data_IF_496966687805
#
_entry.id   IF_496966687805
#
_cell.length_a   1.000
_cell.length_b   1.000
_cell.length_c   1.000
_cell.angle_alpha   90.00
_cell.angle_beta   90.00
_cell.angle_gamma   90.00
#
_symmetry.space_group_name_H-M   'P 1'
#
loop_
_entity.id
_entity.type
_entity.pdbx_description
1 polymer ?
#
# COMPACT_ATOMS: atom_id res chain seq x y z
N UNK A 1 34.94 -35.05 68.51
CA UNK A 1 35.03 -33.79 67.88
C UNK A 1 35.33 -33.89 66.21
N UNK A 2 33.92 -33.77 65.68
CA UNK A 2 33.78 -34.31 63.82
C UNK A 2 33.52 -32.85 63.40
N UNK A 3 34.74 -33.05 62.08
CA UNK A 3 34.74 -32.30 61.01
C UNK A 3 35.27 -32.68 59.80
N UNK A 4 34.43 -33.76 59.00
CA UNK A 4 33.38 -33.30 57.88
C UNK A 4 34.23 -33.22 56.49
N UNK A 5 34.54 -33.30 55.87
CA UNK A 5 34.78 -33.41 54.26
C UNK A 5 33.25 -33.27 54.14
N UNK A 6 33.26 -32.39 52.47
CA UNK A 6 32.58 -32.62 51.08
C UNK A 6 32.50 -31.85 50.42
N UNK A 7 33.34 -31.73 49.64
CA UNK A 7 32.59 -31.29 47.81
C UNK A 7 30.88 -30.41 48.01
N UNK A 8 31.75 -29.58 46.75
CA UNK A 8 30.47 -28.76 45.64
C UNK A 8 31.16 -28.43 44.48
N UNK A 9 30.72 -29.23 43.11
CA UNK A 9 31.41 -28.47 42.13
C UNK A 9 29.81 -28.23 41.64
N UNK A 10 29.75 -26.89 41.20
CA UNK A 10 28.60 -26.03 40.24
C UNK A 10 28.75 -25.83 39.04
N UNK A 11 28.95 -26.96 38.15
CA UNK A 11 28.56 -26.42 36.85
C UNK A 11 27.89 -25.82 36.58
N UNK A 12 28.15 -24.55 35.92
CA UNK A 12 27.22 -23.43 35.06
C UNK A 12 26.81 -24.30 33.51
N UNK A 13 25.68 -24.56 33.76
CA UNK A 13 25.19 -24.63 32.65
C UNK A 13 23.59 -24.23 32.40
N UNK A 14 23.77 -22.69 32.08
CA UNK A 14 22.31 -22.36 31.40
C UNK A 14 22.43 -22.20 29.73
N UNK A 15 21.06 -22.95 29.88
CA UNK A 15 20.80 -23.18 28.35
C UNK A 15 19.89 -22.44 28.21
N UNK A 16 19.52 -20.95 28.20
CA UNK A 16 18.49 -20.09 27.69
C UNK A 16 18.27 -20.72 26.07
N UNK A 17 17.36 -21.12 25.90
CA UNK A 17 16.73 -20.94 24.35
C UNK A 17 15.44 -19.92 24.34
N UNK A 18 16.27 -19.41 23.99
CA UNK A 18 15.74 -17.79 23.17
C UNK A 18 14.61 -18.04 22.12
N UNK A 19 13.50 -18.44 22.56
CA UNK A 19 12.63 -18.19 21.02
C UNK A 19 12.18 -16.69 21.01
N UNK A 20 12.96 -16.49 19.61
CA UNK A 20 12.84 -14.89 19.64
C UNK A 20 11.24 -14.94 18.70
N UNK A 21 10.33 -14.40 19.40
CA UNK A 21 9.52 -13.67 19.03
C UNK A 21 9.17 -12.83 18.16
N UNK A 22 9.27 -12.54 16.92
CA UNK A 22 9.73 -11.12 16.39
C UNK A 22 8.30 -10.88 16.85
N UNK A 23 8.43 -9.87 17.54
CA UNK A 23 7.53 -8.90 18.68
C UNK A 23 7.32 -7.82 17.08
N UNK A 24 5.67 -7.44 16.81
CA UNK A 24 5.56 -6.24 16.29
C UNK A 24 5.52 -5.16 16.79
N UNK A 25 5.73 -4.07 16.57
CA UNK A 25 5.58 -2.65 17.56
C UNK A 25 4.61 -2.60 17.23
N UNK A 26 3.87 -2.12 17.97
CA UNK A 26 2.33 -1.62 18.21
C UNK A 26 2.18 -0.40 17.81
N UNK A 27 3.19 0.71 17.59
CA UNK A 27 3.31 1.94 16.71
C UNK A 27 3.50 2.12 15.84
N UNK A 28 4.34 0.88 14.66
CA UNK A 28 4.27 0.88 13.62
C UNK A 28 3.06 0.40 13.09
N UNK A 29 2.20 -0.27 13.71
CA UNK A 29 0.71 -0.81 13.18
C UNK A 29 -0.14 0.40 12.99
N UNK A 30 -0.15 1.46 14.51
CA UNK A 30 -0.99 2.41 14.81
C UNK A 30 -0.83 3.81 13.98
N UNK A 31 0.51 3.89 13.30
CA UNK A 31 0.99 4.97 12.02
C UNK A 31 0.55 4.23 11.30
N UNK A 32 0.26 3.12 10.74
CA UNK A 32 -0.12 2.42 9.05
C UNK A 32 -1.40 2.48 9.36
N UNK A 33 -2.47 2.43 10.28
CA UNK A 33 -3.94 2.58 10.72
C UNK A 33 -4.00 4.18 10.32
N UNK A 34 -3.23 5.00 11.01
CA UNK A 34 -3.62 6.65 10.37
C UNK A 34 -3.22 6.84 9.13
N UNK A 35 -2.08 6.73 8.38
CA UNK A 35 -1.91 6.66 7.09
C UNK A 35 -3.08 6.33 6.39
N UNK A 36 -3.59 5.10 6.20
CA UNK A 36 -4.88 4.50 5.80
C UNK A 36 -6.20 5.76 6.01
N UNK A 37 -6.40 5.79 7.52
CA UNK A 37 -7.28 6.94 7.58
C UNK A 37 -7.56 8.09 6.63
N UNK A 38 -6.49 8.83 6.73
CA UNK A 38 -5.78 9.73 6.17
C UNK A 38 -6.07 9.96 4.43
N UNK A 39 -5.27 9.08 3.63
CA UNK A 39 -5.97 8.44 2.52
C UNK A 39 -7.09 8.33 2.25
N UNK A 40 -7.83 7.48 3.25
CA UNK A 40 -9.45 7.33 2.38
C UNK A 40 -10.37 8.62 2.59
N UNK A 41 -10.03 9.64 3.75
CA UNK A 41 -10.56 10.54 3.93
C UNK A 41 -10.50 11.44 3.20
N UNK A 42 -9.02 11.65 2.08
CA UNK A 42 -8.42 12.53 1.19
C UNK A 42 -9.70 11.92 -0.22
N UNK A 43 -9.17 10.85 -0.28
CA UNK A 43 -9.88 10.37 -1.45
C UNK A 43 -11.76 10.43 -1.64
N UNK A 44 -12.42 10.18 -0.28
CA UNK A 44 -14.00 10.37 -0.12
C UNK A 44 -13.65 11.92 -0.37
N UNK A 45 -13.41 12.59 0.30
CA UNK A 45 -13.15 14.36 -0.27
C UNK A 45 -13.07 14.41 -1.69
N UNK A 46 -11.95 13.92 -2.64
CA UNK A 46 -12.30 14.17 -3.84
C UNK A 46 -13.39 13.41 -4.79
N UNK A 47 -13.98 11.96 -4.47
CA UNK A 47 -15.05 11.85 -4.94
C UNK A 47 -16.28 12.76 -4.83
N UNK A 48 -15.94 13.44 -3.87
CA UNK A 48 -17.25 14.21 -3.44
C UNK A 48 -17.31 15.43 -4.09
N UNK A 49 -15.88 16.07 -4.57
CA UNK A 49 -15.41 17.27 -5.35
C UNK A 49 -16.02 17.07 -6.33
N UNK A 50 -15.32 15.99 -7.00
CA UNK A 50 -15.58 15.58 -8.64
C UNK A 50 -16.96 15.32 -8.77
N UNK A 51 -17.71 14.91 -7.69
CA UNK A 51 -19.45 14.94 -8.40
C UNK A 51 -20.18 16.31 -8.22
N UNK A 52 -19.09 16.95 -7.36
CA UNK A 52 -19.78 18.40 -7.45
C UNK A 52 -19.20 19.42 -8.87
N UNK A 53 -18.07 19.10 -8.58
CA UNK A 53 -17.58 20.18 -9.95
C UNK A 53 -17.21 19.43 -11.40
N UNK A 54 -16.85 18.23 -11.39
CA UNK A 54 -16.96 17.18 -12.71
C UNK A 54 -15.19 16.90 -12.86
N UNK A 55 -14.41 17.80 -11.77
CA UNK A 55 -12.71 17.41 -11.39
C UNK A 55 -12.39 16.37 -11.38
N UNK A 56 -12.08 15.84 -11.86
CA UNK A 56 -11.48 14.73 -11.47
C UNK A 56 -9.63 14.71 -10.70
N UNK A 57 -9.32 14.34 -10.16
CA UNK A 57 -8.53 14.71 -9.37
C UNK A 57 -8.01 13.49 -8.34
N UNK A 58 -6.38 12.73 -8.10
CA UNK A 58 -5.70 12.11 -7.27
C UNK A 58 -5.13 12.38 -6.23
N UNK A 59 -5.22 12.41 -4.59
CA UNK A 59 -3.70 12.66 -3.99
C UNK A 59 -3.04 11.90 -4.68
N UNK A 60 -1.79 12.45 -4.43
CA UNK A 60 -0.25 11.87 -4.50
C UNK A 60 0.24 11.31 -2.35
N UNK A 61 0.41 10.41 -2.58
CA UNK A 61 1.44 10.57 -0.69
C UNK A 61 1.29 11.08 0.36
N UNK A 62 0.60 11.30 1.18
CA UNK A 62 0.65 12.58 2.21
C UNK A 62 2.11 12.37 2.98
N UNK A 63 2.51 13.55 3.44
CA UNK A 63 4.01 13.87 4.20
C UNK A 63 3.84 12.78 5.51
N UNK A 64 4.30 11.45 5.55
CA UNK A 64 4.38 11.29 7.06
C UNK A 64 4.46 11.31 8.44
N UNK A 65 5.73 12.28 8.32
CA UNK A 65 6.38 12.87 9.34
C UNK A 65 5.27 13.57 10.36
N UNK A 66 3.96 14.03 10.01
CA UNK A 66 3.29 14.77 10.67
C UNK A 66 2.26 14.36 11.10
N UNK A 67 2.16 12.45 10.90
CA UNK A 67 1.28 11.97 11.52
C UNK A 67 1.59 10.71 12.67
N UNK A 68 2.07 11.43 13.93
CA UNK A 68 2.35 10.74 14.72
C UNK A 68 1.44 10.15 15.74
N UNK A 69 0.33 9.96 15.02
CA UNK A 69 -0.47 9.03 16.00
C UNK A 69 -2.36 8.88 15.44
N UNK A 70 -2.51 7.94 15.34
CA UNK A 70 -4.33 7.78 14.89
C UNK A 70 -5.53 9.46 15.35
N UNK A 71 -6.74 9.20 14.62
CA UNK A 71 -7.59 10.47 15.49
C UNK A 71 -8.47 9.99 16.71
N UNK A 72 -8.66 10.50 17.85
CA UNK A 72 -9.65 9.89 18.16
C UNK A 72 -11.25 11.08 18.18
N UNK A 73 -11.36 11.51 16.97
CA UNK A 73 -12.45 12.15 16.64
C UNK A 73 -12.64 11.47 14.79
N UNK A 74 -13.89 11.96 14.25
CA UNK A 74 -13.67 11.77 12.82
C UNK A 74 -12.82 13.08 12.20
N UNK A 75 -12.35 12.42 11.25
CA UNK A 75 -11.20 13.37 10.48
C UNK A 75 -12.06 14.49 9.65
N UNK A 76 -11.54 15.29 9.57
CA UNK A 76 -12.24 16.48 8.42
C UNK A 76 -11.06 16.87 7.07
N UNK A 77 -11.77 16.99 6.16
CA UNK A 77 -10.98 16.95 4.55
C UNK A 77 -11.85 18.62 3.74
N UNK A 78 -10.52 19.45 3.46
CA UNK A 78 -11.32 20.66 2.83
C UNK A 78 -9.65 20.90 1.91
N UNK A 79 -10.10 21.93 0.88
CA UNK A 79 -9.24 22.34 0.69
C UNK A 79 -7.66 23.22 0.85
N UNK A 80 -6.94 23.26 0.48
CA UNK A 80 -6.03 23.76 1.27
C UNK A 80 -6.19 25.59 1.45
N UNK A 81 -6.17 26.27 2.12
CA UNK A 81 -5.96 27.55 2.12
C UNK A 81 -5.06 27.97 1.25
N UNK A 82 -5.68 29.59 -0.17
CA UNK A 82 -4.77 29.70 -0.60
C UNK A 82 -3.34 30.35 -0.05
N UNK A 83 -3.46 31.21 1.10
CA UNK A 83 -3.02 31.93 1.75
C UNK A 83 -1.64 31.47 2.04
N UNK A 84 -1.47 30.01 2.08
CA UNK A 84 -0.31 28.80 2.66
C UNK A 84 0.81 28.33 1.54
N UNK A 85 0.77 29.49 0.49
CA UNK A 85 1.31 29.13 -1.02
C UNK A 85 1.34 27.30 -1.50
N UNK A 86 0.33 26.95 -0.92
CA UNK A 86 -0.23 25.39 -1.76
C UNK A 86 -0.35 25.68 -3.06
N UNK A 87 -0.32 24.56 -3.80
CA UNK A 87 -0.82 24.37 -4.99
C UNK A 87 -2.88 24.74 -4.78
N UNK A 88 -3.70 25.18 -5.70
CA UNK A 88 -4.45 25.59 -5.68
C UNK A 88 -5.79 24.01 -5.63
N UNK A 89 -5.20 22.86 -5.37
CA UNK A 89 -5.71 21.84 -5.51
C UNK A 89 -5.05 20.92 -4.63
N UNK A 90 -4.90 21.02 -3.27
CA UNK A 90 -4.20 20.66 -2.19
C UNK A 90 -4.85 20.45 -1.25
N UNK A 91 -5.38 19.15 -1.02
CA UNK A 91 -6.33 18.42 -0.03
C UNK A 91 -5.50 18.70 1.40
N UNK A 92 -6.51 19.18 2.50
CA UNK A 92 -5.90 19.25 4.21
C UNK A 92 -6.89 18.10 4.68
N UNK A 93 -6.44 17.85 5.51
CA UNK A 93 -6.57 15.97 6.21
C UNK A 93 -6.67 16.48 7.47
N UNK A 94 -7.91 16.99 8.35
CA UNK A 94 -6.91 17.49 9.85
C UNK A 94 -7.96 16.30 10.90
N UNK A 95 -7.30 16.22 11.79
CA UNK A 95 -7.69 15.79 13.04
C UNK A 95 -7.80 17.06 14.11
N UNK A 96 -9.03 16.69 14.97
CA UNK A 96 -9.10 18.24 16.22
C UNK A 96 -8.48 17.27 17.56
N UNK A 97 -8.21 15.74 17.42
CA UNK A 97 -7.93 15.48 18.86
C UNK A 97 -7.13 14.19 18.34
N UNK A 98 -5.84 14.26 18.77
CA UNK A 98 -5.34 13.03 18.62
C UNK A 98 -5.51 11.62 19.30
N UNK A 99 -5.67 10.45 18.72
CA UNK A 99 -5.61 9.04 19.54
C UNK A 99 -4.28 9.12 21.07
N UNK A 100 -3.49 9.78 21.03
CA UNK A 100 -2.38 9.59 21.72
C UNK A 100 -3.19 9.99 23.02
N UNK A 101 -3.32 9.44 24.10
CA UNK A 101 -3.55 9.91 25.69
C UNK A 101 -2.74 11.40 26.57
N UNK A 102 -1.56 11.08 25.77
CA UNK A 102 0.03 11.85 26.41
C UNK A 102 -0.12 13.17 25.60
N UNK A 103 -0.70 13.49 24.77
CA UNK A 103 -0.52 14.54 24.00
C UNK A 103 -2.13 14.25 22.69
N UNK A 104 -3.39 14.98 23.14
CA UNK A 104 -4.67 15.08 22.52
C UNK A 104 -4.13 16.04 21.30
N UNK A 105 -3.48 17.30 21.62
CA UNK A 105 -3.35 17.82 20.21
C UNK A 105 -3.29 17.44 18.89
N UNK A 106 -4.24 18.37 18.03
CA UNK A 106 -5.00 18.01 16.61
C UNK A 106 -3.49 18.44 15.69
N UNK A 107 -3.74 17.75 14.44
CA UNK A 107 -2.96 17.53 13.62
C UNK A 107 -3.41 17.96 12.10
N UNK A 108 -2.88 18.31 11.30
CA UNK A 108 -3.60 18.09 9.52
C UNK A 108 -2.20 18.53 8.74
N UNK A 109 -2.61 17.31 7.51
CA UNK A 109 -1.94 16.73 6.39
C UNK A 109 -2.29 17.00 5.37
N UNK A 110 -0.98 18.07 4.92
CA UNK A 110 -1.45 18.27 3.16
C UNK A 110 -1.56 17.22 2.33
N UNK A 111 -2.70 16.47 1.16
CA UNK A 111 -2.04 16.44 0.11
C UNK A 111 -2.13 16.66 -0.96
N UNK A 112 -1.15 16.60 -1.25
CA UNK A 112 -1.08 17.40 -2.90
C UNK A 112 -1.55 16.49 -4.17
N UNK A 113 -2.66 17.36 -5.26
CA UNK A 113 -3.38 16.28 -5.80
C UNK A 113 -2.87 16.53 -7.43
N UNK A 114 -2.84 15.31 -8.10
CA UNK A 114 -3.01 15.83 -9.69
C UNK A 114 -3.96 15.36 -10.27
N UNK A 115 -4.36 15.61 -11.76
CA UNK A 115 -5.35 14.95 -12.62
C UNK A 115 -5.43 13.90 -12.68
N UNK A 116 -6.55 13.50 -12.54
CA UNK A 116 -6.69 11.74 -12.85
C UNK A 116 -6.84 11.43 -14.32
N UNK A 117 -6.20 10.36 -15.18
CA UNK A 117 -5.96 9.85 -16.24
C UNK A 117 -7.71 9.19 -16.67
N UNK A 118 -7.98 9.64 -17.85
CA UNK A 118 -9.14 8.94 -18.56
C UNK A 118 -8.85 7.55 -18.65
N UNK A 119 -9.06 6.36 -17.75
CA UNK A 119 -8.60 5.00 -18.51
C UNK A 119 -9.98 4.19 -18.76
N UNK A 120 -9.65 3.66 -20.25
CA UNK A 120 -10.52 2.67 -20.71
C UNK A 120 -9.69 1.96 -20.56
N UNK A 121 -10.60 0.64 -19.82
CA UNK A 121 -10.20 -1.01 -20.48
C UNK A 121 -10.63 -1.78 -22.12
N UNK A 122 -9.73 -1.66 -22.62
CA UNK A 122 -9.73 -2.37 -23.92
C UNK A 122 -9.84 -4.00 -24.16
N UNK A 123 -9.35 -4.49 -23.40
CA UNK A 123 -9.29 -5.98 -22.79
C UNK A 123 -8.63 -6.34 -21.80
N UNK A 124 -9.32 -7.80 -21.51
CA UNK A 124 -8.67 -8.37 -20.00
C UNK A 124 -8.18 -9.81 -20.47
N UNK A 125 -7.47 -10.43 -20.30
CA UNK A 125 -7.15 -11.44 -20.27
C UNK A 125 -6.97 -12.47 -19.00
N UNK A 126 -7.14 -14.08 -19.43
CA UNK A 126 -7.10 -14.67 -18.86
C UNK A 126 -5.64 -14.55 -17.45
N UNK A 127 -5.50 -15.09 -16.32
CA UNK A 127 -4.41 -15.68 -16.03
C UNK A 127 -3.37 -16.62 -16.07
N UNK A 128 -1.92 -15.98 -16.18
CA UNK A 128 -0.93 -16.88 -16.88
C UNK A 128 -0.10 -17.08 -15.68
N UNK A 129 0.13 -18.37 -15.07
CA UNK A 129 1.27 -18.96 -14.37
C UNK A 129 2.28 -19.03 -15.50
N UNK A 130 4.10 -18.55 -14.39
CA UNK A 130 5.19 -17.90 -15.28
C UNK A 130 6.25 -18.56 -14.79
N UNK A 131 6.44 -19.28 -13.69
CA UNK A 131 7.38 -20.13 -13.41
C UNK A 131 7.42 -21.07 -13.74
N UNK A 132 8.86 -21.80 -14.07
CA UNK A 132 9.48 -22.92 -14.60
C UNK A 132 9.16 -24.29 -14.11
N UNK A 133 8.62 -23.69 -12.38
CA UNK A 133 8.55 -25.35 -11.63
C UNK A 133 7.35 -25.29 -11.19
N UNK A 134 6.36 -26.82 -11.54
CA UNK A 134 5.10 -26.88 -11.02
C UNK A 134 4.71 -26.75 -9.38
N UNK A 135 4.22 -25.89 -8.72
CA UNK A 135 3.70 -25.53 -7.59
C UNK A 135 2.24 -25.87 -8.16
N UNK A 136 2.13 -26.95 -7.86
CA UNK A 136 0.71 -27.41 -8.00
C UNK A 136 -0.47 -26.75 -7.71
N UNK A 137 -0.55 -26.27 -5.86
CA UNK A 137 -0.96 -25.55 -5.35
C UNK A 137 -1.35 -24.04 -5.56
N UNK A 138 -0.68 -23.51 -6.37
CA UNK A 138 -0.20 -22.09 -6.79
C UNK A 138 -0.97 -21.94 -7.95
N UNK A 139 -0.75 -22.67 -9.04
CA UNK A 139 -0.78 -22.77 -9.97
C UNK A 139 -2.60 -22.90 -10.43
N UNK A 140 -3.11 -23.45 -9.28
CA UNK A 140 -4.76 -23.46 -8.87
C UNK A 140 -5.39 -22.27 -8.83
N UNK A 141 -4.61 -21.43 -7.52
CA UNK A 141 -4.97 -20.60 -7.46
C UNK A 141 -5.11 -19.23 -8.46
N UNK A 142 -3.51 -19.76 -9.34
CA UNK A 142 -3.11 -18.54 -10.34
C UNK A 142 -4.69 -18.50 -11.10
N UNK A 143 -4.96 -19.69 -11.85
CA UNK A 143 -6.35 -20.14 -12.76
C UNK A 143 -7.39 -19.46 -11.96
N UNK A 144 -7.90 -19.72 -11.07
CA UNK A 144 -9.30 -19.12 -10.37
C UNK A 144 -9.06 -17.44 -10.04
N UNK A 145 -7.72 -17.34 -10.53
CA UNK A 145 -7.78 -15.71 -9.91
C UNK A 145 -8.35 -14.73 -11.55
N UNK A 146 -9.40 -13.94 -11.44
CA UNK A 146 -9.71 -13.24 -12.41
C UNK A 146 -9.95 -12.05 -12.42
N UNK A 147 -10.22 -11.19 -12.98
CA UNK A 147 -10.16 -9.64 -12.69
C UNK A 147 -11.63 -9.07 -13.60
N UNK A 148 -12.25 -8.49 -13.80
CA UNK A 148 -13.22 -7.97 -14.62
C UNK A 148 -12.85 -6.79 -14.88
N UNK A 149 -12.92 -6.62 -16.40
CA UNK A 149 -12.63 -4.55 -16.66
C UNK A 149 -13.14 -3.73 -15.75
N UNK A 150 -13.75 -3.79 -15.22
CA UNK A 150 -14.10 -2.82 -14.23
C UNK A 150 -13.16 -2.64 -12.66
N UNK A 151 -12.70 -4.19 -12.33
CA UNK A 151 -11.83 -4.11 -11.17
C UNK A 151 -10.62 -3.98 -11.67
N UNK A 152 -9.89 -4.09 -12.95
CA UNK A 152 -8.79 -3.35 -13.44
C UNK A 152 -8.75 -2.12 -13.44
N UNK A 153 -9.77 -1.29 -13.99
CA UNK A 153 -10.14 -0.16 -13.76
C UNK A 153 -10.20 0.74 -12.26
N UNK A 154 -10.69 0.06 -11.68
CA UNK A 154 -10.26 0.34 -10.52
C UNK A 154 -9.39 0.18 -9.55
N UNK A 155 -8.79 -0.94 -10.03
CA UNK A 155 -6.71 -1.38 -9.79
C UNK A 155 -6.24 -0.25 -10.12
N UNK A 156 -6.29 0.67 -11.51
CA UNK A 156 -5.29 1.67 -11.71
C UNK A 156 -6.00 3.06 -11.14
N UNK A 157 -6.96 3.00 -10.69
CA UNK A 157 -7.36 4.32 -10.42
C UNK A 157 -7.03 4.53 -8.91
N UNK A 158 -7.26 3.48 -7.93
CA UNK A 158 -6.75 3.49 -6.58
C UNK A 158 -4.79 2.94 -6.47
N UNK A 159 -3.96 2.68 -7.52
CA UNK A 159 -3.22 2.60 -7.48
C UNK A 159 -1.41 3.90 -7.72
N UNK A 160 -0.48 3.76 -6.88
CA UNK A 160 0.05 4.53 -7.14
C UNK A 160 1.11 4.38 -9.10
N UNK A 161 1.67 5.82 -9.42
CA UNK A 161 3.00 5.70 -10.45
C UNK A 161 3.72 5.68 -10.03
N UNK A 162 4.64 4.87 -10.51
CA UNK A 162 6.11 5.11 -10.12
C UNK A 162 6.77 5.52 -11.70
N UNK A 163 7.77 6.39 -11.63
CA UNK A 163 8.48 6.63 -12.69
C UNK A 163 9.64 5.26 -13.46
N UNK A 164 10.18 4.74 -12.27
CA UNK A 164 11.33 3.88 -12.22
C UNK A 164 10.40 2.08 -12.05
N UNK A 165 10.89 0.59 -12.17
CA UNK A 165 10.82 -0.17 -11.60
C UNK A 165 11.41 -0.46 -9.78
N UNK A 166 11.70 0.34 -9.61
CA UNK A 166 13.51 -0.05 -8.33
C UNK A 166 12.04 0.05 -7.32
N UNK A 167 11.39 1.36 -7.15
CA UNK A 167 10.45 1.29 -5.97
C UNK A 167 9.42 0.00 -5.75
N UNK A 168 8.90 -0.70 -6.79
CA UNK A 168 7.72 -1.51 -6.72
C UNK A 168 8.64 -2.57 -6.76
N UNK A 169 9.47 -2.65 -6.78
CA UNK A 169 10.50 -4.26 -6.80
C UNK A 169 10.84 -4.09 -5.26
N UNK A 170 11.14 -3.51 -4.44
CA UNK A 170 11.99 -2.87 -3.25
C UNK A 170 10.28 -3.27 -2.32
N UNK A 171 9.66 -2.74 -3.16
CA UNK A 171 8.01 -2.36 -1.93
C UNK A 171 7.28 -3.55 -1.98
N UNK A 172 7.09 -4.48 -3.08
CA UNK A 172 6.24 -5.39 -3.29
C UNK A 172 7.19 -6.45 -3.30
N UNK A 173 6.34 -7.63 -2.70
CA UNK A 173 6.41 -9.24 -3.64
C UNK A 173 5.95 -9.44 -5.29
N UNK A 174 6.76 -10.50 -5.65
CA UNK A 174 6.58 -10.89 -7.00
C UNK A 174 5.97 -12.29 -7.04
N UNK A 175 4.56 -12.54 -7.35
CA UNK A 175 4.55 -13.51 -7.78
C UNK A 175 4.44 -14.15 -9.59
N UNK A 176 4.50 -15.52 -9.54
CA UNK A 176 4.60 -16.31 -10.95
C UNK A 176 3.55 -16.29 -11.37
N UNK A 177 2.25 -15.50 -11.28
CA UNK A 177 0.69 -15.28 -11.95
C UNK A 177 1.07 -14.05 -12.78
N UNK A 178 0.36 -13.60 -13.43
CA UNK A 178 0.35 -12.63 -14.29
C UNK A 178 -0.92 -12.31 -15.07
N UNK A 179 -1.70 -11.22 -15.28
CA UNK A 179 -3.17 -11.02 -15.85
C UNK A 179 -2.57 -10.09 -17.11
N UNK A 180 -2.79 -10.26 -18.40
CA UNK A 180 -2.30 -9.24 -19.55
C UNK A 180 -3.73 -8.78 -20.18
N UNK A 181 -3.27 -7.60 -20.87
CA UNK A 181 -4.66 -6.90 -21.12
C UNK A 181 -4.30 -5.68 -22.00
N UNK A 182 -5.10 -5.05 -22.61
CA UNK A 182 -5.05 -3.55 -23.10
C UNK A 182 -6.02 -2.68 -22.35
N UNK A 183 -5.71 -1.11 -22.08
CA UNK A 183 -6.41 -0.16 -21.56
C UNK A 183 -6.15 1.23 -23.08
N UNK A 184 -6.81 2.15 -22.94
CA UNK A 184 -6.14 3.34 -23.46
C UNK A 184 -6.68 4.42 -22.04
N UNK A 185 -5.88 5.34 -22.13
CA UNK A 185 -5.52 6.34 -21.50
C UNK A 185 -4.95 7.73 -21.75
N UNK A 186 -5.91 8.73 -22.23
CA UNK A 186 -5.90 9.71 -22.79
C UNK A 186 -5.51 9.86 -24.45
N UNK A 187 -6.36 9.07 -24.78
CA UNK A 187 -6.38 8.10 -25.99
C UNK A 187 -5.46 8.01 -26.89
N UNK A 188 -3.72 7.31 -25.69
CA UNK A 188 -2.90 6.49 -26.17
C UNK A 188 -3.63 5.16 -25.57
N UNK A 189 -3.61 3.80 -26.29
CA UNK A 189 -3.03 2.51 -26.06
C UNK A 189 -2.02 1.72 -25.75
N UNK A 190 -2.64 1.44 -24.55
CA UNK A 190 -1.01 0.71 -23.60
C UNK A 190 -1.81 -1.15 -23.54
N UNK A 191 -0.46 -1.72 -23.89
CA UNK A 191 -0.47 -3.15 -23.10
C UNK A 191 -0.23 -3.14 -21.35
N UNK A 192 -0.84 -4.12 -20.48
CA UNK A 192 -0.70 -3.92 -19.34
C UNK A 192 -0.19 -5.72 -19.03
N UNK A 193 0.95 -5.53 -17.95
CA UNK A 193 0.49 -6.75 -17.21
C UNK A 193 0.47 -6.76 -15.47
N UNK A 194 -0.81 -6.98 -15.11
CA UNK A 194 -1.08 -7.30 -13.82
C UNK A 194 -0.36 -8.39 -13.26
N UNK A 195 0.94 -8.00 -12.25
CA UNK A 195 1.12 -9.33 -11.31
C UNK A 195 0.25 -9.60 -10.29
N UNK A 196 -0.04 -10.48 -9.68
CA UNK A 196 -0.97 -11.23 -8.74
C UNK A 196 -0.28 -10.90 -7.29
N UNK A 197 0.53 -9.99 -7.35
CA UNK A 197 1.24 -9.84 -5.96
C UNK A 197 1.14 -7.82 -6.24
N UNK A 198 -0.27 -7.55 -6.19
CA UNK A 198 -0.40 -5.62 -5.63
C UNK A 198 0.31 -4.93 -7.00
N UNK A 199 1.03 -5.39 -7.85
CA UNK A 199 1.63 -4.27 -9.01
C UNK A 199 1.39 -4.41 -10.33
N UNK A 200 1.93 -3.83 -11.11
CA UNK A 200 1.39 -3.95 -12.64
C UNK A 200 2.06 -2.91 -13.21
N UNK A 201 2.25 -3.30 -14.94
CA UNK A 201 3.35 -2.64 -15.86
C UNK A 201 2.32 -1.73 -17.15
N UNK A 202 1.63 -0.54 -17.42
CA UNK A 202 1.64 -0.70 -18.55
C UNK A 202 3.05 -0.51 -19.41
N UNK A 203 3.15 -0.52 -21.17
CA UNK A 203 3.97 -0.38 -21.91
C UNK A 203 3.56 -0.79 -23.01
N UNK A 204 3.98 0.32 -24.03
CA UNK A 204 4.27 0.55 -25.34
C UNK A 204 5.46 0.75 -25.79
N UNK A 205 5.61 -0.36 -26.46
CA UNK A 205 7.19 -0.06 -27.37
C UNK A 205 8.20 -0.27 -26.01
N UNK A 206 9.36 0.44 -26.15
CA UNK A 206 10.11 0.85 -24.97
C UNK A 206 9.62 1.35 -24.10
N UNK A 207 8.22 2.24 -23.40
CA UNK A 207 8.25 3.04 -22.86
C UNK A 207 7.42 1.69 -21.94
N UNK A 208 7.51 2.20 -20.23
CA UNK A 208 6.96 1.96 -19.47
C UNK A 208 6.58 2.84 -18.40
N UNK A 209 5.54 2.24 -17.43
CA UNK A 209 4.66 3.00 -16.23
C UNK A 209 4.14 1.84 -14.97
N UNK A 210 5.31 2.03 -14.37
CA UNK A 210 4.70 1.19 -13.08
C UNK A 210 3.63 1.38 -11.88
N UNK A 211 3.23 0.60 -11.41
CA UNK A 211 1.96 0.52 -10.62
C UNK A 211 2.39 -0.41 -9.32
N UNK A 212 1.66 0.31 -8.26
CA UNK A 212 1.68 -0.40 -7.60
C UNK A 212 0.26 0.15 -6.32
N UNK A 213 -0.30 -1.06 -5.57
CA UNK A 213 -1.10 -0.83 -4.99
C UNK A 213 -1.24 -1.32 -3.43
N UNK A 214 -1.19 0.11 -2.81
CA UNK A 214 -0.92 0.07 -1.33
C UNK A 214 -2.46 0.03 -0.61
N UNK A 215 -3.30 0.51 -0.96
CA UNK A 215 -4.83 0.30 -0.55
C UNK A 215 -5.70 -0.89 -0.46
N UNK A 216 -5.84 -0.73 0.84
CA UNK A 216 -7.30 -1.38 1.23
C UNK A 216 -8.01 -2.44 0.15
N UNK A 217 -8.68 -0.88 -0.94
CA UNK A 217 -9.56 -1.21 -1.71
C UNK A 217 -9.07 -2.71 -2.49
N UNK A 218 -7.59 -2.49 -2.96
CA UNK A 218 -6.90 -3.57 -3.53
C UNK A 218 -6.99 -5.15 -2.90
N UNK A 219 -7.59 -5.19 -1.76
CA UNK A 219 -7.11 -6.07 -0.77
C UNK A 219 -7.73 -7.37 -1.63
N UNK A 220 -9.40 -7.26 -2.25
CA UNK A 220 -10.13 -8.47 -2.88
C UNK A 220 -9.70 -8.25 -4.16
N UNK A 221 -8.72 -7.65 -5.02
CA UNK A 221 -7.82 -7.20 -6.49
C UNK A 221 -6.92 -8.86 -6.35
N UNK A 222 -6.28 -8.83 -5.51
CA UNK A 222 -4.65 -9.57 -5.97
C UNK A 222 -4.58 -11.06 -4.64
N UNK A 223 -4.08 -11.98 -4.92
CA UNK A 223 -3.53 -13.46 -4.90
C UNK A 223 -3.05 -12.65 -3.26
N UNK A 224 -2.16 -11.84 -3.56
CA UNK A 224 -0.69 -11.67 -2.77
C UNK A 224 -0.90 -9.91 -1.97
N UNK A 225 -1.69 -9.42 -1.23
CA UNK A 225 -1.88 -7.75 -1.07
C UNK A 225 -0.55 -7.59 -0.48
N UNK A 226 -0.30 -5.96 -0.45
CA UNK A 226 0.57 -5.21 0.52
C UNK A 226 0.72 -5.46 1.53
N UNK A 227 0.69 -5.83 2.38
CA UNK A 227 1.58 -6.19 4.28
C UNK A 227 2.21 -4.78 4.84
N UNK A 228 3.16 -4.02 3.91
CA UNK A 228 3.83 -3.49 4.73
C UNK A 228 5.04 -3.88 5.26
N UNK A 229 5.37 -5.23 4.16
CA UNK A 229 6.57 -5.48 4.73
C UNK A 229 7.18 -5.34 3.21
N UNK A 230 8.74 -5.12 3.07
CA UNK A 230 9.83 -4.94 1.84
C UNK A 230 10.01 -6.28 1.30
N UNK A 231 9.88 -6.33 0.20
CA UNK A 231 10.56 -7.74 -0.44
C UNK A 231 12.07 -7.82 -0.29
N UNK A 232 12.44 -6.81 0.16
CA UNK A 232 14.38 -7.26 0.45
C UNK A 232 14.29 -7.15 1.74
N UNK A 233 13.27 -7.18 2.82
CA UNK A 233 13.52 -7.75 4.58
C UNK A 233 13.12 -9.28 4.64
N UNK A 234 13.91 -9.39 3.33
CA UNK A 234 13.71 -11.62 3.67
C UNK A 234 15.36 -12.20 3.39
N UNK A 235 16.21 -11.54 3.09
CA UNK A 235 17.61 -11.29 2.86
C UNK A 235 18.44 -11.25 4.28
#
# INVERSE_FOLDING_TARGET
MRLRYSIFSLLFLFSQAGHSYAQEDPRAFDTLQAWYDVNSEAKKFLREETERTRVKRRGLEPNMDIVSSGCAVPLTSDWAPRDRGLGEYTVVVSCAQAANPSNRKGWSVTIPTVPMENIEIVRVGKPVYTAEQDDTGFISACREWSLSAKQVKTLFESSERYATSQVPMDTFYWLPCEIRGALKSDGIEWNFVINAAATAVWYRGKKKIYWGCKERECSSLFLLTYDGMSANALE
#
